data_IF_084909356871
#
_entry.id   IF_084909356871
#
_cell.length_a   1.000
_cell.length_b   1.000
_cell.length_c   1.000
_cell.angle_alpha   90.00
_cell.angle_beta   90.00
_cell.angle_gamma   90.00
#
_symmetry.space_group_name_H-M   'P 1'
#
loop_
_entity.id
_entity.type
_entity.pdbx_description
1 polymer ?
#
# COMPACT_ATOMS: atom_id res chain seq x y z
N UNK A 1 -9.22 0.12 -10.13
CA UNK A 1 -7.73 0.60 -9.74
C UNK A 1 -7.10 -0.79 -9.09
N UNK A 2 -7.49 -2.18 -8.53
CA UNK A 2 -6.47 -3.13 -8.14
C UNK A 2 -5.92 -3.42 -9.78
N UNK A 3 -6.41 -3.67 -10.82
CA UNK A 3 -5.92 -4.25 -12.04
C UNK A 3 -4.89 -3.75 -12.67
N UNK A 4 -4.84 -1.96 -12.14
CA UNK A 4 -3.77 -1.27 -12.32
C UNK A 4 -2.27 -1.32 -11.92
N UNK A 5 -2.72 -1.84 -9.80
CA UNK A 5 -2.02 -1.99 -9.26
C UNK A 5 -0.74 -3.76 -9.34
N UNK A 6 -1.69 -4.59 -9.92
CA UNK A 6 -1.13 -5.68 -10.39
C UNK A 6 0.03 -5.35 -11.77
N UNK A 7 -0.17 -4.60 -12.52
CA UNK A 7 0.64 -4.45 -13.89
C UNK A 7 1.86 -3.56 -12.77
N UNK A 8 1.61 -2.21 -11.92
CA UNK A 8 2.67 -2.03 -11.46
C UNK A 8 3.55 -2.99 -10.64
N UNK A 9 2.56 -3.58 -10.01
CA UNK A 9 3.70 -4.51 -9.26
C UNK A 9 4.52 -5.73 -10.03
N UNK A 10 4.24 -6.00 -11.15
CA UNK A 10 5.03 -6.95 -12.41
C UNK A 10 6.33 -5.74 -12.42
N UNK A 11 5.95 -4.58 -12.71
CA UNK A 11 6.82 -3.36 -13.28
C UNK A 11 7.75 -3.42 -11.84
N UNK A 12 7.82 -3.45 -10.75
CA UNK A 12 8.84 -3.42 -9.86
C UNK A 12 9.11 -4.39 -9.04
N UNK A 13 8.44 -5.63 -9.89
CA UNK A 13 9.16 -7.13 -9.63
C UNK A 13 8.67 -7.28 -7.76
N UNK A 14 7.61 -6.78 -7.44
CA UNK A 14 6.99 -6.26 -6.31
C UNK A 14 6.00 -8.18 -5.64
N UNK A 15 6.08 -8.49 -3.95
CA UNK A 15 4.93 -9.54 -3.73
C UNK A 15 3.66 -8.23 -4.22
N UNK A 16 3.73 -7.59 -3.94
CA UNK A 16 2.60 -6.86 -3.38
C UNK A 16 2.56 -4.76 -3.46
N UNK A 17 1.75 -4.51 -4.12
CA UNK A 17 1.48 -2.72 -4.56
C UNK A 17 0.34 -2.56 -3.86
N UNK A 18 0.07 -1.59 -2.73
CA UNK A 18 -1.27 -1.02 -1.99
C UNK A 18 -1.11 -0.23 -2.19
N UNK A 19 -2.38 1.18 -2.17
CA UNK A 19 -2.19 2.60 -2.26
C UNK A 19 -2.05 2.77 -0.79
N UNK A 20 -1.89 4.03 -0.67
CA UNK A 20 -1.45 4.77 0.72
C UNK A 20 -2.98 4.97 1.33
N UNK A 21 -4.11 4.78 0.48
CA UNK A 21 -5.26 4.87 1.31
C UNK A 21 -5.62 3.45 2.13
N UNK A 22 -5.29 2.56 1.51
CA UNK A 22 -5.89 1.43 1.43
C UNK A 22 -4.35 0.54 2.95
N UNK A 23 -3.36 1.25 2.83
CA UNK A 23 -2.71 1.14 3.99
C UNK A 23 -3.10 1.80 5.17
N UNK A 24 -3.23 3.02 4.80
CA UNK A 24 -3.89 3.30 6.00
C UNK A 24 -5.30 3.38 6.88
N UNK A 25 -6.20 2.85 6.06
CA UNK A 25 -7.30 2.25 6.46
C UNK A 25 -7.04 0.52 6.76
N UNK A 26 -6.43 0.21 6.37
CA UNK A 26 -5.68 -1.21 7.18
C UNK A 26 -5.44 -1.23 8.42
N UNK A 27 -4.75 -0.05 8.98
CA UNK A 27 -4.17 -0.09 10.03
C UNK A 27 -2.42 -0.81 9.92
N UNK A 28 -2.06 -0.87 9.15
CA UNK A 28 -1.48 -1.78 8.73
C UNK A 28 0.46 -0.82 9.08
N UNK A 29 1.13 -0.41 9.42
CA UNK A 29 2.61 0.07 9.17
C UNK A 29 3.28 -0.72 8.23
N UNK A 30 3.36 0.43 7.39
CA UNK A 30 4.29 0.08 6.10
C UNK A 30 5.05 1.42 6.06
N UNK A 31 5.29 2.08 6.86
CA UNK A 31 6.75 3.19 7.10
C UNK A 31 7.40 2.65 6.42
N UNK A 32 8.16 1.51 6.76
CA UNK A 32 9.92 0.73 6.39
C UNK A 32 9.55 0.61 4.68
N UNK A 33 8.41 0.71 4.01
CA UNK A 33 8.50 0.05 3.04
C UNK A 33 8.47 1.25 1.61
N UNK A 34 9.13 1.23 0.26
CA UNK A 34 9.17 2.13 -0.68
C UNK A 34 7.93 2.67 -0.64
N UNK A 35 7.85 4.19 -1.23
CA UNK A 35 6.65 4.59 -1.82
C UNK A 35 6.93 5.48 -2.82
N UNK A 36 5.98 5.50 -3.92
CA UNK A 36 5.71 6.32 -5.20
C UNK A 36 4.34 6.53 -5.34
N UNK A 37 4.87 7.92 -6.19
CA UNK A 37 3.22 8.40 -7.02
C UNK A 37 3.49 7.59 -8.69
N UNK A 38 2.32 6.84 -8.88
CA UNK A 38 2.02 6.78 -10.03
C UNK A 38 1.05 7.14 -10.84
N UNK A 39 0.77 7.42 -12.41
CA UNK A 39 -0.10 8.03 -12.67
C UNK A 39 -1.38 6.63 -12.68
N UNK A 40 -2.60 6.89 -12.90
CA UNK A 40 -3.32 6.39 -12.88
C UNK A 40 -4.19 6.75 -13.77
N UNK A 41 -4.45 6.37 -15.12
CA UNK A 41 -6.02 6.33 -15.46
C UNK A 41 -7.07 6.36 -15.67
N UNK A 42 -7.92 7.54 -14.95
CA UNK A 42 -9.27 8.01 -14.61
C UNK A 42 -9.15 8.48 -13.49
N UNK A 43 -7.85 8.85 -12.67
CA UNK A 43 -7.57 9.99 -11.61
C UNK A 43 -7.39 11.08 -12.28
N UNK A 44 -7.37 12.23 -11.39
CA UNK A 44 -7.56 13.54 -11.59
C UNK A 44 -6.10 14.06 -11.04
N UNK A 45 -5.34 12.90 -9.86
CA UNK A 45 -4.31 13.39 -9.31
C UNK A 45 -3.36 11.71 -9.28
N UNK A 46 -2.15 11.90 -9.07
CA UNK A 46 -1.56 10.33 -9.19
C UNK A 46 -1.92 9.37 -7.79
N UNK A 47 -2.05 8.89 -7.57
CA UNK A 47 -1.70 7.63 -6.98
C UNK A 47 -0.84 7.29 -6.35
N UNK A 48 -0.62 7.64 -4.39
CA UNK A 48 0.56 6.72 -3.74
C UNK A 48 -0.37 5.62 -3.52
N UNK A 49 1.69 4.88 -4.06
CA UNK A 49 1.23 3.19 -3.43
C UNK A 49 2.93 2.86 -2.77
N UNK A 50 2.37 1.99 -1.68
CA UNK A 50 3.46 1.36 -0.92
C UNK A 50 4.01 -0.20 -1.96
N UNK A 51 5.19 0.10 -1.95
CA UNK A 51 5.89 -1.23 -2.61
C UNK A 51 6.52 -2.60 -1.92
N UNK A 52 5.80 -3.72 -1.93
CA UNK A 52 6.16 -4.95 -0.83
C UNK A 52 7.31 -5.46 -2.20
N UNK A 53 8.77 -5.18 -1.47
CA UNK A 53 9.30 -6.25 -2.73
C UNK A 53 9.22 -7.57 -2.63
N UNK A 54 9.44 -8.77 -3.97
CA UNK A 54 9.04 -10.26 -3.53
C UNK A 54 10.08 -10.53 -2.65
N UNK A 55 11.22 -10.68 -2.29
CA UNK A 55 12.26 -11.30 -1.52
C UNK A 55 11.98 -10.65 0.02
N UNK A 56 10.96 -9.56 0.37
CA UNK A 56 11.13 -9.17 1.83
C UNK A 56 10.46 -10.73 2.45
N UNK A 57 11.15 -10.73 3.54
CA UNK A 57 10.96 -11.81 4.54
C UNK A 57 9.54 -11.96 5.14
N UNK A 58 8.80 -12.53 4.86
CA UNK A 58 7.26 -13.11 6.01
C UNK A 58 7.29 -12.25 7.57
N UNK A 59 8.30 -12.90 8.09
CA UNK A 59 8.77 -12.17 9.13
C UNK A 59 9.10 -10.61 9.09
N UNK A 60 8.45 -9.68 8.03
CA UNK A 60 8.58 -8.23 8.51
C UNK A 60 8.02 -7.63 9.34
N UNK A 61 8.70 -8.93 11.11
CA UNK A 61 8.33 -8.04 12.43
C UNK A 61 8.26 -6.70 12.28
N UNK A 62 7.04 -6.03 11.91
CA UNK A 62 6.95 -4.36 12.53
C UNK A 62 5.88 -4.33 11.29
N UNK A 63 4.54 -4.93 10.80
CA UNK A 63 3.39 -4.24 10.76
C UNK A 63 2.58 -4.39 11.72
N UNK A 64 3.07 -3.18 12.61
CA UNK A 64 2.19 -2.71 14.08
C UNK A 64 0.84 -2.51 13.33
N UNK A 65 0.20 -2.82 13.82
CA UNK A 65 -1.16 -3.27 13.66
C UNK A 65 -1.73 -1.95 14.76
N UNK A 66 -1.48 -0.41 14.52
CA UNK A 66 -1.73 0.55 15.12
C UNK A 66 -3.29 1.00 15.02
N UNK A 67 -4.30 0.16 15.34
CA UNK A 67 -5.69 0.51 15.27
C UNK A 67 -6.11 1.01 16.55
N UNK A 68 -6.46 2.82 16.48
CA UNK A 68 -6.71 3.42 16.97
C UNK A 68 -8.05 3.02 16.92
N UNK A 69 -9.13 3.04 17.90
CA UNK A 69 -10.63 2.59 17.56
C UNK A 69 -11.52 3.51 16.97
N UNK A 70 -11.80 3.22 15.90
CA UNK A 70 -12.75 4.11 14.94
C UNK A 70 -13.97 4.49 15.87
N UNK A 71 -13.70 5.49 15.85
CA UNK A 71 -15.23 6.62 16.81
C UNK A 71 -16.45 6.09 15.57
N UNK A 72 -17.37 5.44 16.96
CA UNK A 72 -18.54 5.43 16.04
C UNK A 72 -19.39 7.08 15.90
N UNK A 73 -19.79 7.40 14.52
CA UNK A 73 -20.36 7.70 13.79
C UNK A 73 -21.83 7.99 14.18
N UNK A 74 -22.09 9.03 14.62
CA UNK A 74 -22.98 9.36 15.62
C UNK A 74 -24.31 10.29 14.44
#
# INVERSE_FOLDING_TARGET
IASRLESVAKEFNAAIVISETAADLSGLDMTGYETRDIDIRGRAKPLKVRIVPADAPPDASTVKLSRAPAEPVT
#
